data_IF_879316054153
#
_entry.id   IF_879316054153
#
_cell.length_a   1.000
_cell.length_b   1.000
_cell.length_c   1.000
_cell.angle_alpha   90.00
_cell.angle_beta   90.00
_cell.angle_gamma   90.00
#
_symmetry.space_group_name_H-M   'P 1'
#
loop_
_entity.id
_entity.type
_entity.pdbx_description
1 polymer ?
#
# COMPACT_ATOMS: atom_id res chain seq x y z
N UNK A 1 -18.24 -9.03 -9.19
CA UNK A 1 -16.85 -8.05 -9.81
C UNK A 1 -16.07 -7.73 -8.28
N UNK A 2 -14.82 -7.47 -8.88
CA UNK A 2 -13.94 -6.86 -7.26
C UNK A 2 -13.21 -5.90 -7.93
N UNK A 3 -12.66 -5.34 -7.06
CA UNK A 3 -11.92 -4.26 -7.31
C UNK A 3 -10.75 -4.55 -6.01
N UNK A 4 -9.27 -4.01 -6.21
CA UNK A 4 -8.63 -4.29 -5.59
C UNK A 4 -7.78 -2.82 -5.63
N UNK A 5 -7.27 -2.64 -4.25
CA UNK A 5 -6.46 -1.80 -3.80
C UNK A 5 -5.39 -1.66 -2.64
N UNK A 6 -4.55 -0.86 -2.71
CA UNK A 6 -3.79 -1.33 -1.45
C UNK A 6 -4.04 0.60 -0.78
N UNK A 7 -3.30 0.42 0.37
CA UNK A 7 -3.63 1.68 1.28
C UNK A 7 -2.03 1.65 2.06
N UNK A 8 -1.88 3.12 2.52
CA UNK A 8 -0.81 3.64 2.99
C UNK A 8 -0.46 2.46 4.02
N UNK A 9 -1.50 2.59 4.97
CA UNK A 9 -1.43 2.01 6.32
C UNK A 9 -1.69 0.49 6.36
N UNK A 10 -0.79 0.01 5.17
CA UNK A 10 -0.14 -1.60 4.55
C UNK A 10 -1.56 -2.56 4.56
N UNK A 11 -3.04 -2.24 4.54
CA UNK A 11 -3.87 -3.31 3.87
C UNK A 11 -3.72 -2.60 2.01
N UNK A 12 -3.78 -4.39 1.47
CA UNK A 12 -4.16 -4.78 0.69
C UNK A 12 -5.77 -5.65 0.78
N UNK A 13 -6.68 -4.89 0.01
CA UNK A 13 -8.38 -4.98 -0.32
C UNK A 13 -8.76 -5.27 -1.07
N UNK A 14 -10.12 -6.36 -1.18
CA UNK A 14 -11.10 -6.46 -2.37
C UNK A 14 -11.93 -5.97 -1.78
N UNK A 15 -12.64 -5.13 -2.95
CA UNK A 15 -14.24 -4.47 -2.79
C UNK A 15 -15.18 -5.04 -3.17
N UNK A 16 -16.80 -5.45 -3.53
CA UNK A 16 -17.79 -5.35 -4.46
C UNK A 16 -17.57 -4.31 -5.14
N UNK A 17 -17.72 -4.48 -6.16
CA UNK A 17 -17.08 -3.65 -7.19
C UNK A 17 -18.67 -2.52 -7.46
N UNK A 18 -19.90 -3.38 -7.07
CA UNK A 18 -21.27 -2.68 -7.40
C UNK A 18 -21.95 -1.73 -5.78
N UNK A 19 -21.19 -2.32 -4.97
CA UNK A 19 -22.00 -1.83 -3.18
C UNK A 19 -20.58 -1.46 -3.00
N UNK A 20 -19.13 -0.85 -3.20
CA UNK A 20 -18.02 -0.73 -2.85
C UNK A 20 -17.90 -1.56 -1.28
N UNK A 21 -18.58 -2.79 -0.82
CA UNK A 21 -18.58 -3.34 0.49
C UNK A 21 -16.98 -4.24 0.67
N UNK A 22 -16.82 -3.58 1.41
CA UNK A 22 -14.94 -4.82 1.59
C UNK A 22 -15.41 -6.08 2.21
N UNK A 23 -15.14 -7.01 1.26
CA UNK A 23 -15.14 -8.69 1.08
C UNK A 23 -14.28 -9.24 1.66
N UNK A 24 -12.57 -8.55 1.99
CA UNK A 24 -11.61 -9.10 2.19
C UNK A 24 -10.22 -8.52 2.08
N UNK A 25 -9.70 -8.52 3.19
CA UNK A 25 -8.59 -7.51 3.03
C UNK A 25 -7.07 -8.10 3.72
N UNK A 26 -6.04 -7.97 3.66
CA UNK A 26 -4.68 -8.50 4.38
C UNK A 26 -3.75 -7.29 4.44
N UNK A 27 -2.95 -7.57 5.86
CA UNK A 27 -1.98 -7.06 5.91
C UNK A 27 -0.55 -6.97 5.23
N UNK A 28 -0.06 -6.45 4.40
CA UNK A 28 0.96 -6.58 4.13
C UNK A 28 2.41 -6.15 4.84
N UNK A 29 3.37 -6.16 3.91
CA UNK A 29 4.95 -5.84 5.12
C UNK A 29 4.67 -4.74 5.28
N UNK A 30 4.50 -3.41 4.24
CA UNK A 30 4.53 -1.76 4.12
C UNK A 30 3.73 -1.58 3.07
N UNK A 31 3.34 0.05 3.42
CA UNK A 31 2.12 0.75 2.61
C UNK A 31 2.10 0.74 1.04
N UNK A 32 1.28 0.44 0.55
CA UNK A 32 1.22 -0.22 -1.09
C UNK A 32 1.04 1.45 -1.37
N UNK A 33 1.44 1.92 -2.51
CA UNK A 33 1.91 2.82 -3.56
C UNK A 33 1.75 2.84 -5.07
N UNK A 34 2.27 1.24 -5.13
CA UNK A 34 1.84 0.67 -6.14
C UNK A 34 0.44 -0.01 -7.08
N UNK A 35 0.27 0.04 -8.38
CA UNK A 35 -1.07 -0.55 -8.60
C UNK A 35 -1.34 -2.29 -8.26
N UNK A 36 -2.71 -2.68 -7.82
CA UNK A 36 -2.75 -4.12 -8.26
C UNK A 36 -2.71 -4.54 -9.42
N UNK A 37 -2.26 -5.85 -9.61
CA UNK A 37 -1.96 -6.31 -10.79
C UNK A 37 -2.87 -8.11 -10.80
N UNK A 38 -3.30 -8.80 -11.67
CA UNK A 38 -3.22 -9.90 -12.25
C UNK A 38 -3.13 -10.61 -13.02
N UNK A 39 -2.53 -11.75 -12.62
CA UNK A 39 -2.19 -12.65 -14.10
C UNK A 39 -2.79 -14.33 -14.28
N UNK A 40 -2.67 -14.89 -14.81
CA UNK A 40 -2.70 -16.76 -14.67
C UNK A 40 -1.43 -17.28 -14.77
N UNK A 41 -1.18 -18.64 -13.94
CA UNK A 41 -0.22 -19.23 -13.63
C UNK A 41 -0.87 -20.85 -13.93
N UNK A 42 -0.65 -21.81 -14.80
CA UNK A 42 -0.87 -22.75 -14.50
C UNK A 42 -2.26 -23.11 -14.50
N UNK A 43 -3.24 -22.14 -15.10
CA UNK A 43 -4.91 -22.25 -15.48
C UNK A 43 -5.25 -21.59 -13.54
N UNK A 44 -4.42 -21.25 -13.34
CA UNK A 44 -5.04 -20.27 -11.79
C UNK A 44 -5.00 -18.99 -12.00
N UNK A 45 -5.41 -18.23 -11.35
CA UNK A 45 -5.53 -16.86 -11.35
C UNK A 45 -4.50 -16.20 -10.03
N UNK A 46 -3.98 -15.28 -10.41
CA UNK A 46 -3.14 -14.50 -9.05
C UNK A 46 -2.86 -12.89 -9.05
N UNK A 47 -3.60 -12.60 -7.86
CA UNK A 47 -3.28 -11.25 -7.54
C UNK A 47 -2.18 -10.66 -7.15
N UNK A 48 -1.80 -9.80 -7.32
CA UNK A 48 -0.08 -9.04 -6.93
C UNK A 48 -0.28 -8.01 -6.78
N UNK A 49 0.44 -7.63 -6.15
CA UNK A 49 0.37 -6.35 -5.20
C UNK A 49 1.86 -6.15 -4.38
N UNK A 50 2.83 -4.60 -5.04
CA UNK A 50 3.97 -4.51 -4.55
C UNK A 50 3.73 -3.30 -2.99
N UNK A 51 4.37 -3.82 -2.04
CA UNK A 51 4.72 -3.08 -0.83
C UNK A 51 5.71 -2.52 -0.55
N UNK A 52 5.82 -1.23 -0.17
CA UNK A 52 7.10 -0.66 0.02
C UNK A 52 6.60 1.19 0.02
N UNK A 53 6.56 1.63 1.34
CA UNK A 53 5.35 3.00 1.84
C UNK A 53 6.97 4.12 0.75
N UNK A 54 6.17 4.96 0.09
CA UNK A 54 7.45 5.87 -0.57
C UNK A 54 6.76 6.84 -1.44
N UNK A 55 7.04 7.19 -2.60
CA UNK A 55 6.39 8.38 -3.72
C UNK A 55 6.59 9.68 -2.29
N UNK A 56 5.72 10.54 -2.72
CA UNK A 56 5.72 11.66 -1.85
C UNK A 56 5.02 11.56 -0.50
N UNK A 57 3.99 10.23 -0.68
CA UNK A 57 3.50 10.03 0.67
C UNK A 57 4.57 10.09 1.76
N UNK A 58 5.05 8.96 1.29
CA UNK A 58 6.17 8.37 1.95
C UNK A 58 7.67 8.98 2.68
N UNK A 59 7.66 10.33 1.74
CA UNK A 59 9.46 10.81 1.62
C UNK A 59 9.85 11.46 2.72
N UNK A 60 9.06 12.00 3.51
CA UNK A 60 9.26 12.41 5.09
C UNK A 60 10.24 10.88 5.99
N UNK A 61 8.89 9.92 6.68
CA UNK A 61 9.57 9.14 7.07
C UNK A 61 10.58 8.18 6.21
N UNK A 62 10.74 8.46 4.87
CA UNK A 62 11.92 7.92 4.49
C UNK A 62 13.46 8.76 4.52
N UNK A 63 13.25 10.06 4.61
CA UNK A 63 14.35 10.85 4.44
C UNK A 63 14.69 11.43 6.22
N UNK A 64 13.94 10.94 7.07
CA UNK A 64 13.64 11.23 8.19
C UNK A 64 13.46 12.57 8.57
N UNK A 65 12.75 13.60 7.48
CA UNK A 65 12.30 14.91 8.06
C UNK A 65 11.32 15.19 8.79
N UNK A 66 11.43 16.36 9.86
CA UNK A 66 11.17 16.55 10.86
C UNK A 66 10.48 17.75 10.91
N UNK A 67 10.64 18.43 10.52
CA UNK A 67 9.71 19.59 10.14
C UNK A 67 8.60 19.75 8.96
N UNK A 68 7.20 19.79 10.06
CA UNK A 68 5.80 19.91 9.07
C UNK A 68 5.80 20.47 7.85
N UNK A 69 7.10 21.85 7.34
CA UNK A 69 6.87 21.79 6.07
C UNK A 69 7.88 21.46 5.04
N UNK A 70 8.33 20.28 5.52
CA UNK A 70 9.81 20.06 4.40
C UNK A 70 8.92 18.92 3.74
N UNK A 71 9.62 18.57 2.41
CA UNK A 71 9.21 17.99 1.71
C UNK A 71 7.66 18.84 0.99
N UNK A 72 7.70 20.38 0.60
CA UNK A 72 6.82 20.88 0.39
C UNK A 72 5.81 20.62 1.20
N UNK A 73 5.31 20.17 2.51
CA UNK A 73 4.47 20.22 3.46
C UNK A 73 4.16 18.73 3.42
N UNK A 74 4.46 18.09 2.72
CA UNK A 74 4.15 16.07 2.84
C UNK A 74 4.69 15.67 3.72
N UNK A 75 6.01 16.33 4.48
CA UNK A 75 6.09 16.06 6.20
C UNK A 75 4.65 16.16 6.98
N UNK A 76 4.61 17.25 7.10
CA UNK A 76 2.66 17.51 8.25
C UNK A 76 1.46 16.67 7.55
N UNK A 77 1.59 16.99 6.42
CA UNK A 77 0.74 16.08 5.93
C UNK A 77 0.11 14.58 5.88
N UNK A 78 1.88 13.79 6.29
CA UNK A 78 2.21 12.29 6.24
C UNK A 78 2.15 11.49 7.91
N UNK A 79 2.53 12.79 9.04
CA UNK A 79 3.52 12.63 10.12
C UNK A 79 3.23 11.43 10.76
N UNK A 80 1.81 10.80 10.54
CA UNK A 80 1.21 9.93 11.48
C UNK A 80 1.19 8.03 10.64
N UNK A 81 2.22 8.51 9.37
CA UNK A 81 2.51 7.01 8.16
C UNK A 81 3.40 6.27 9.28
N UNK A 82 3.90 6.93 9.90
CA UNK A 82 5.48 6.12 10.87
C UNK A 82 4.63 5.15 12.09
N UNK A 83 3.48 5.52 11.97
CA UNK A 83 2.73 4.52 13.32
C UNK A 83 2.14 3.37 12.63
N UNK A 84 2.31 2.78 11.49
CA UNK A 84 2.05 1.78 10.34
C UNK A 84 2.98 1.32 9.67
N UNK A 85 3.97 1.61 9.42
CA UNK A 85 4.95 1.97 8.80
C UNK A 85 6.50 1.56 9.08
N UNK A 86 7.41 1.17 8.90
CA UNK A 86 8.72 0.90 9.27
C UNK A 86 9.69 1.98 7.92
N UNK A 87 10.64 2.91 8.48
CA UNK A 87 11.26 3.31 7.93
C UNK A 87 13.23 3.23 8.11
N UNK A 88 13.63 3.29 6.93
CA UNK A 88 12.83 3.24 5.64
C UNK A 88 12.41 2.12 5.28
N UNK A 89 10.97 2.43 4.01
CA UNK A 89 10.28 1.80 4.03
C UNK A 89 11.15 0.80 3.33
N UNK A 90 10.34 -0.57 4.25
CA UNK A 90 11.02 -2.18 3.60
C UNK A 90 10.04 -2.48 1.74
N UNK A 91 10.55 -3.05 0.92
CA UNK A 91 9.89 -3.98 -0.06
C UNK A 91 9.48 -5.34 -0.33
N UNK A 92 8.64 -5.58 -0.66
CA UNK A 92 8.33 -6.96 -1.00
C UNK A 92 6.93 -6.91 -1.76
N UNK A 93 7.23 -7.83 -3.25
CA UNK A 93 6.07 -8.21 -3.70
C UNK A 93 5.03 -9.40 -2.91
N UNK A 94 3.77 -8.90 -2.48
CA UNK A 94 2.96 -10.48 -2.22
C UNK A 94 2.47 -10.81 -3.23
N UNK A 95 1.84 -12.28 -3.47
CA UNK A 95 1.02 -13.20 -4.05
C UNK A 95 -0.40 -13.38 -3.75
N UNK A 96 -1.47 -13.57 -4.16
CA UNK A 96 -2.30 -14.57 -3.79
C UNK A 96 -3.51 -15.00 -4.43
N UNK A 97 -3.82 -16.17 -4.19
CA UNK A 97 -4.67 -17.01 -5.32
C UNK A 97 -5.43 -18.09 -4.37
N UNK A 98 -6.47 -18.72 -4.95
CA UNK A 98 -7.27 -19.77 -4.14
C UNK A 98 -6.78 -21.00 -3.62
#
# INVERSE_FOLDING_TARGET
DLVFYGTLDRWFKALDAKSGKELWKFQVGSGVIGNAFTYAHKGKQHVGVLSGIGGWAGVAMNLGLTNPTEALGAAGGYAELTKYNAAPGGGALTVFTL
#
